data_IF_746062790830
#
_entry.id   IF_746062790830
#
_cell.length_a   1.000
_cell.length_b   1.000
_cell.length_c   1.000
_cell.angle_alpha   90.00
_cell.angle_beta   90.00
_cell.angle_gamma   90.00
#
_symmetry.space_group_name_H-M   'P 1'
#
loop_
_entity.id
_entity.type
_entity.pdbx_description
1 polymer ?
#
# COMPACT_ATOMS: atom_id res chain seq x y z
N UNK A 1 26.63 -7.49 -24.05
CA UNK A 1 25.46 -7.44 -23.14
C UNK A 1 26.35 -7.35 -21.75
N UNK A 2 26.84 -6.03 -21.56
CA UNK A 2 27.23 -5.76 -20.41
C UNK A 2 26.88 -6.43 -19.11
N UNK A 3 27.20 -6.59 -18.12
CA UNK A 3 26.62 -7.11 -17.05
C UNK A 3 26.27 -5.85 -16.02
N UNK A 4 25.19 -5.76 -15.95
CA UNK A 4 25.25 -5.29 -14.65
C UNK A 4 25.73 -4.90 -13.45
N UNK A 5 26.72 -3.64 -12.99
CA UNK A 5 27.42 -4.45 -11.98
C UNK A 5 26.33 -3.78 -10.79
N UNK A 6 26.57 -5.15 -9.51
CA UNK A 6 24.93 -5.06 -8.50
C UNK A 6 25.47 -3.51 -7.59
N UNK A 7 26.65 -3.29 -7.56
CA UNK A 7 26.85 -1.87 -7.26
C UNK A 7 26.02 -0.77 -7.25
N UNK A 8 25.77 -0.77 -8.42
CA UNK A 8 25.32 0.66 -9.20
C UNK A 8 23.42 0.01 -8.98
N UNK A 9 23.06 -0.77 -9.03
CA UNK A 9 21.32 -0.77 -8.49
C UNK A 9 20.79 -0.63 -7.40
N UNK A 10 20.27 0.59 -7.16
CA UNK A 10 19.57 0.56 -6.03
C UNK A 10 19.40 -0.06 -5.10
N UNK A 11 19.37 -0.16 -3.70
CA UNK A 11 18.81 -1.63 -2.55
C UNK A 11 18.07 -1.25 -2.15
N UNK A 12 17.02 -1.36 -1.95
CA UNK A 12 15.88 -1.64 -1.23
C UNK A 12 15.19 -2.74 -0.22
N UNK A 13 14.77 -2.14 0.91
CA UNK A 13 14.33 -3.16 2.00
C UNK A 13 13.13 -3.43 1.98
N UNK A 14 12.19 -4.78 1.29
CA UNK A 14 11.27 -5.03 1.96
C UNK A 14 10.36 -5.54 3.20
N UNK A 15 9.81 -4.75 3.99
CA UNK A 15 9.15 -4.68 5.22
C UNK A 15 8.45 -5.79 5.69
N UNK A 16 8.06 -6.81 5.75
CA UNK A 16 6.41 -7.54 5.59
C UNK A 16 6.08 -8.06 6.99
N UNK A 17 4.34 -7.17 7.45
CA UNK A 17 3.58 -6.66 8.39
C UNK A 17 2.38 -7.72 7.79
N UNK A 18 2.54 -9.25 8.29
CA UNK A 18 1.37 -9.65 7.83
C UNK A 18 -0.13 -9.71 8.56
N UNK A 19 -0.61 -9.02 9.26
CA UNK A 19 -1.99 -9.19 9.71
C UNK A 19 -3.04 -7.50 9.01
N UNK A 20 -4.22 -8.29 9.05
CA UNK A 20 -5.32 -7.07 8.81
C UNK A 20 -6.34 -7.66 9.76
N UNK A 21 -6.94 -6.83 9.86
CA UNK A 21 -8.08 -6.42 10.79
C UNK A 21 -9.25 -7.68 9.80
N UNK A 22 -9.36 -7.05 8.70
CA UNK A 22 -9.76 -8.50 7.66
C UNK A 22 -9.77 -8.33 6.32
N UNK A 23 -9.40 -9.94 5.78
CA UNK A 23 -8.52 -10.17 5.04
C UNK A 23 -9.66 -10.04 3.62
N UNK A 24 -9.26 -9.18 2.55
CA UNK A 24 -10.51 -9.08 1.19
C UNK A 24 -10.42 -10.15 0.80
N UNK A 25 -12.17 -10.41 0.54
CA UNK A 25 -12.33 -12.07 -0.47
C UNK A 25 -11.48 -12.08 -2.12
N UNK A 26 -10.85 -11.08 -2.14
CA UNK A 26 -10.04 -10.53 -3.84
C UNK A 26 -8.21 -11.16 -3.11
N UNK A 27 -7.77 -11.19 -2.22
CA UNK A 27 -6.56 -11.02 -1.58
C UNK A 27 -5.68 -12.31 -1.45
N UNK A 28 -4.73 -12.42 -2.49
CA UNK A 28 -3.96 -13.75 -1.96
C UNK A 28 -2.68 -13.14 -1.30
N UNK A 29 -2.24 -12.18 -1.29
CA UNK A 29 -1.21 -12.07 -0.40
C UNK A 29 -1.08 -12.47 1.15
N UNK A 30 0.14 -12.89 1.38
CA UNK A 30 0.46 -13.50 2.34
C UNK A 30 0.04 -12.59 3.82
N UNK A 31 -1.12 -12.67 3.80
CA UNK A 31 -2.12 -11.78 5.23
C UNK A 31 -2.93 -12.80 6.29
N UNK A 32 -2.84 -12.71 7.45
CA UNK A 32 -4.08 -13.13 8.28
C UNK A 32 -4.35 -12.32 9.20
N UNK A 33 -5.50 -12.74 9.42
CA UNK A 33 -6.78 -12.17 10.64
C UNK A 33 -6.41 -12.38 11.96
N UNK A 34 -6.33 -11.53 12.92
CA UNK A 34 -6.02 -11.82 14.22
C UNK A 34 -4.65 -11.28 14.84
N UNK A 35 -4.74 -10.23 14.00
CA UNK A 35 -3.86 -9.08 14.95
C UNK A 35 -4.40 -9.06 16.83
N UNK A 36 -2.79 -8.90 16.98
CA UNK A 36 -3.00 -8.93 18.39
C UNK A 36 -1.75 -7.70 18.88
N UNK A 37 -1.86 -6.68 19.52
CA UNK A 37 -1.02 -5.69 20.30
C UNK A 37 0.50 -6.34 20.87
N UNK A 38 -0.07 -7.46 21.08
CA UNK A 38 1.07 -8.32 22.37
C UNK A 38 1.71 -9.07 21.47
N UNK A 39 1.47 -9.01 19.67
CA UNK A 39 2.46 -9.43 18.53
C UNK A 39 3.25 -8.33 18.46
N UNK A 40 3.13 -7.44 18.25
CA UNK A 40 4.48 -6.07 17.71
C UNK A 40 5.78 -6.13 18.62
N UNK A 41 5.99 -6.22 19.45
CA UNK A 41 7.05 -6.34 19.90
C UNK A 41 8.08 -7.48 19.51
N UNK A 42 7.69 -8.88 20.01
CA UNK A 42 8.32 -9.88 19.54
C UNK A 42 8.54 -9.98 17.56
N UNK A 43 7.23 -9.62 16.98
CA UNK A 43 7.34 -9.34 15.80
C UNK A 43 8.60 -8.86 14.77
N UNK A 44 8.30 -7.20 15.63
CA UNK A 44 10.10 -6.47 15.30
C UNK A 44 11.65 -7.16 15.53
N UNK A 45 10.99 -7.43 16.84
CA UNK A 45 12.62 -8.15 17.12
C UNK A 45 12.82 -9.51 16.33
N UNK A 46 11.88 -10.18 15.81
CA UNK A 46 11.99 -11.41 14.77
C UNK A 46 12.53 -10.64 13.06
N UNK A 47 12.10 -9.57 12.69
CA UNK A 47 12.44 -9.05 12.04
C UNK A 47 13.68 -8.47 11.52
N UNK A 48 14.01 -7.74 12.88
CA UNK A 48 15.67 -7.21 13.17
C UNK A 48 16.18 -8.41 13.54
N UNK A 49 15.78 -9.74 13.81
CA UNK A 49 17.22 -10.86 13.46
C UNK A 49 17.13 -11.36 12.87
N UNK A 50 16.31 -11.08 11.38
CA UNK A 50 15.82 -11.87 10.10
C UNK A 50 17.13 -11.15 9.42
N UNK A 51 16.91 -9.73 9.24
CA UNK A 51 17.95 -8.60 8.86
C UNK A 51 19.10 -8.91 9.45
N UNK A 52 19.67 -9.02 10.64
CA UNK A 52 20.55 -9.50 10.69
C UNK A 52 21.44 -11.15 10.24
N UNK A 53 20.48 -11.62 10.22
CA UNK A 53 21.12 -13.28 9.44
C UNK A 53 21.59 -12.43 7.56
N UNK A 54 20.69 -11.56 7.23
CA UNK A 54 20.92 -11.33 5.22
C UNK A 54 21.85 -10.10 5.81
N UNK A 55 22.54 -9.62 6.14
CA UNK A 55 23.29 -8.12 6.10
C UNK A 55 24.70 -8.90 5.29
N UNK A 56 24.80 -10.20 4.82
CA UNK A 56 25.59 -10.15 3.93
C UNK A 56 25.29 -9.81 2.73
N UNK A 57 23.65 -9.88 2.15
CA UNK A 57 23.49 -9.30 1.10
C UNK A 57 23.25 -7.80 1.06
N UNK A 58 23.36 -6.97 1.82
CA UNK A 58 23.43 -5.28 2.29
C UNK A 58 25.07 -5.15 1.15
N UNK A 59 26.04 -6.20 1.62
CA UNK A 59 27.63 -5.80 0.81
C UNK A 59 28.06 -4.49 1.17
N UNK A 60 27.84 -3.59 2.03
CA UNK A 60 28.37 -2.38 2.45
C UNK A 60 27.85 -1.13 1.47
N UNK A 61 26.44 -1.61 0.84
CA UNK A 61 25.51 -0.56 0.63
C UNK A 61 24.81 0.66 1.19
N UNK A 62 24.38 1.90 0.65
CA UNK A 62 22.72 2.19 1.30
C UNK A 62 21.79 1.66 1.05
N UNK A 63 20.84 1.67 2.19
CA UNK A 63 19.43 1.48 1.86
C UNK A 63 18.91 2.48 0.91
N UNK A 64 18.55 2.42 -0.14
CA UNK A 64 17.75 3.76 -0.58
C UNK A 64 16.76 3.53 -0.62
N UNK A 65 15.64 2.89 -0.43
CA UNK A 65 14.32 2.76 -0.10
C UNK A 65 14.17 1.78 1.10
N UNK A 66 12.78 1.90 1.96
CA UNK A 66 12.51 0.91 2.67
C UNK A 66 11.30 0.81 2.74
N UNK A 67 10.39 -0.15 2.53
CA UNK A 67 8.77 -0.65 1.96
C UNK A 67 8.22 -1.41 2.68
N UNK A 68 6.97 -0.42 3.96
CA UNK A 68 6.56 -1.52 4.62
C UNK A 68 4.82 -2.02 4.03
N UNK A 69 4.95 -3.10 3.93
CA UNK A 69 3.55 -3.45 3.53
C UNK A 69 3.45 -5.11 3.75
N UNK A 70 2.26 -5.28 3.34
CA UNK A 70 1.96 -7.11 3.14
C UNK A 70 0.07 -7.06 3.49
N UNK A 71 0.10 -7.09 5.04
CA UNK A 71 -1.49 -7.30 5.43
C UNK A 71 -1.84 -5.64 5.30
N UNK A 72 -2.06 -5.11 6.19
CA UNK A 72 -2.21 -3.93 7.00
C UNK A 72 -0.90 -3.30 8.20
N UNK A 73 -0.16 -2.76 7.27
CA UNK A 73 0.77 -2.17 8.50
C UNK A 73 0.79 -1.35 9.42
N UNK A 74 -0.52 -0.51 9.05
CA UNK A 74 -0.73 0.65 9.68
C UNK A 74 -1.81 -0.20 11.20
N UNK A 75 -1.86 -1.20 11.20
CA UNK A 75 -2.44 -1.65 12.59
C UNK A 75 -0.87 -1.36 13.50
N UNK A 76 -0.10 -1.45 13.45
CA UNK A 76 1.00 -1.48 14.24
C UNK A 76 1.08 -0.13 14.99
N UNK A 77 1.07 0.03 16.05
CA UNK A 77 1.33 1.73 16.90
C UNK A 77 2.86 1.92 16.60
N UNK A 78 2.63 3.28 15.89
CA UNK A 78 3.72 3.96 15.56
C UNK A 78 5.03 4.04 16.23
N UNK A 79 4.95 3.55 17.64
CA UNK A 79 6.33 3.24 18.13
C UNK A 79 7.19 2.25 17.76
N UNK A 80 6.55 0.92 17.18
CA UNK A 80 6.92 -0.16 16.90
C UNK A 80 7.38 0.18 15.39
N UNK A 81 6.89 1.07 14.86
CA UNK A 81 6.99 1.88 13.51
C UNK A 81 9.11 1.92 13.58
N UNK A 82 8.82 2.88 14.67
CA UNK A 82 9.90 3.60 15.17
C UNK A 82 11.36 2.74 15.43
N UNK A 83 10.90 2.21 16.22
CA UNK A 83 11.47 1.25 17.07
C UNK A 83 12.41 0.07 15.64
N UNK A 84 11.56 -0.70 14.85
CA UNK A 84 11.60 -0.92 13.49
C UNK A 84 12.84 -0.10 12.99
N UNK A 85 12.57 0.99 12.16
CA UNK A 85 13.34 2.05 11.58
C UNK A 85 14.96 2.47 12.51
N UNK A 86 14.61 2.42 13.62
CA UNK A 86 15.92 2.53 14.20
C UNK A 86 16.96 1.70 14.43
N UNK A 87 16.25 0.76 14.57
CA UNK A 87 16.40 -1.11 14.44
C UNK A 87 17.51 -1.15 13.12
N UNK A 88 17.17 -1.01 12.09
CA UNK A 88 17.59 -1.15 10.46
C UNK A 88 18.05 0.24 10.23
N UNK A 89 18.30 1.16 10.71
CA UNK A 89 19.49 2.21 10.81
C UNK A 89 21.07 1.90 11.97
N UNK A 90 20.64 1.23 12.64
CA UNK A 90 21.39 0.73 13.34
C UNK A 90 22.01 -0.54 12.28
N UNK A 91 21.90 -1.23 11.47
CA UNK A 91 22.56 -2.28 11.02
C UNK A 91 22.71 -1.91 9.45
N UNK A 92 22.11 -1.18 9.21
CA UNK A 92 22.21 -0.65 7.71
C UNK A 92 22.67 0.57 7.36
N UNK A 93 23.52 1.24 6.56
CA UNK A 93 23.64 2.75 6.24
C UNK A 93 22.02 3.43 5.45
N UNK A 94 21.07 3.87 6.01
CA UNK A 94 20.02 4.96 5.56
C UNK A 94 20.65 6.01 5.50
N UNK A 95 20.47 6.57 4.01
CA UNK A 95 20.74 7.72 3.99
C UNK A 95 19.67 8.50 4.55
N UNK A 96 20.17 10.30 4.63
CA UNK A 96 18.89 11.26 5.26
C UNK A 96 17.63 11.16 4.20
N UNK A 97 17.99 11.04 3.16
CA UNK A 97 16.23 11.11 1.98
C UNK A 97 16.15 10.19 1.53
N UNK A 98 16.40 9.13 2.16
CA UNK A 98 15.77 7.28 1.62
C UNK A 98 14.14 7.86 1.92
N UNK A 99 13.79 6.72 0.95
CA UNK A 99 11.88 6.97 1.19
C UNK A 99 11.77 5.73 1.64
N UNK A 100 10.85 5.94 2.91
CA UNK A 100 10.55 4.93 3.87
C UNK A 100 8.90 5.12 3.73
N UNK A 101 8.16 4.22 2.98
CA UNK A 101 6.82 4.23 2.62
C UNK A 101 6.13 3.04 3.82
N UNK A 102 5.11 3.40 4.42
CA UNK A 102 3.98 2.60 4.91
C UNK A 102 2.64 2.48 4.06
N UNK A 103 2.17 1.36 4.00
CA UNK A 103 0.87 1.07 3.49
C UNK A 103 0.15 1.23 4.68
N UNK A 104 -1.11 1.96 3.97
CA UNK A 104 -2.13 1.94 5.00
C UNK A 104 -3.83 1.89 4.51
N UNK A 105 -4.20 1.73 5.57
CA UNK A 105 -6.27 1.52 4.92
C UNK A 105 -6.44 3.33 5.26
N UNK A 106 -7.32 4.02 4.53
CA UNK A 106 -7.99 4.68 4.54
C UNK A 106 -9.25 5.56 5.75
N UNK A 107 -9.19 4.09 6.48
CA UNK A 107 -10.00 3.84 7.88
C UNK A 107 -9.52 4.93 8.76
N UNK A 108 -10.94 5.65 9.81
CA UNK A 108 -10.96 6.78 10.54
C UNK A 108 -9.61 6.11 11.86
N UNK A 109 -9.45 4.94 11.76
CA UNK A 109 -8.48 4.44 12.67
C UNK A 109 -7.07 4.45 12.56
N UNK A 110 -6.68 4.14 11.26
CA UNK A 110 -5.54 4.41 10.61
C UNK A 110 -5.24 5.68 10.49
N UNK A 111 -5.82 6.50 9.75
CA UNK A 111 -5.82 8.16 9.28
C UNK A 111 -5.65 8.48 10.39
N UNK A 112 -6.23 8.63 11.79
CA UNK A 112 -5.58 9.53 12.99
C UNK A 112 -4.45 9.05 13.23
N UNK A 113 -3.44 8.26 12.82
CA UNK A 113 -2.14 7.90 13.52
C UNK A 113 -1.40 8.79 12.19
N UNK A 114 -1.42 8.93 11.10
CA UNK A 114 -0.73 9.78 10.05
C UNK A 114 0.51 10.66 10.42
N UNK A 115 0.24 11.24 11.70
CA UNK A 115 0.68 11.97 12.05
C UNK A 115 2.27 11.65 13.18
N UNK A 116 1.41 10.89 13.80
CA UNK A 116 2.68 9.63 14.45
C UNK A 116 3.76 8.81 13.81
N UNK A 117 3.36 8.11 12.14
CA UNK A 117 4.20 7.82 11.66
C UNK A 117 4.97 8.59 10.67
N UNK A 118 4.56 9.71 10.74
CA UNK A 118 5.66 10.75 10.00
C UNK A 118 6.33 11.09 10.96
N UNK A 119 6.48 11.15 12.39
CA UNK A 119 7.32 11.59 13.74
C UNK A 119 8.05 10.29 13.91
N UNK A 120 7.50 9.20 13.39
CA UNK A 120 8.01 7.73 13.62
C UNK A 120 9.30 8.32 12.47
N UNK A 121 9.22 8.55 10.67
CA UNK A 121 10.46 8.34 10.47
C UNK A 121 9.70 7.63 8.66
N UNK A 122 8.69 7.81 8.93
CA UNK A 122 7.78 7.39 7.46
C UNK A 122 7.41 9.08 6.35
N UNK A 123 7.92 8.38 5.33
CA UNK A 123 8.40 10.12 4.92
C UNK A 123 7.20 10.05 3.24
N UNK A 124 6.62 8.67 3.33
CA UNK A 124 5.55 8.37 2.34
C UNK A 124 4.52 7.53 2.59
N UNK A 125 3.21 7.60 2.43
CA UNK A 125 2.12 6.79 2.06
C UNK A 125 1.64 6.11 0.83
N UNK A 126 1.08 4.75 1.44
CA UNK A 126 0.72 3.86 0.01
C UNK A 126 -0.66 3.96 0.55
N UNK A 127 -1.98 4.58 0.27
CA UNK A 127 -3.28 4.66 1.00
C UNK A 127 -4.21 3.53 -0.51
N UNK A 128 -4.44 2.58 0.41
CA UNK A 128 -5.46 1.68 -0.59
C UNK A 128 -6.99 1.94 -0.39
N UNK A 129 -7.00 3.08 -0.97
CA UNK A 129 -8.57 3.45 -1.33
C UNK A 129 -9.27 2.58 -2.26
N UNK A 130 -8.74 1.82 -3.51
CA UNK A 130 -9.03 0.95 -3.98
C UNK A 130 -10.62 1.78 -5.03
N UNK A 131 -11.34 2.39 -4.11
CA UNK A 131 -12.74 3.27 -5.48
C UNK A 131 -12.95 3.75 -3.95
N UNK A 132 -13.50 4.94 -5.09
CA UNK A 132 -14.52 6.13 -4.18
C UNK A 132 -16.00 5.68 -4.51
N UNK A 133 -16.33 5.11 -4.72
CA UNK A 133 -17.71 4.31 -5.02
C UNK A 133 -17.96 3.40 -3.36
N UNK A 134 -19.23 3.70 -2.61
CA UNK A 134 -19.62 3.01 -2.00
C UNK A 134 -19.90 1.44 -2.54
N UNK A 135 -20.92 1.58 -3.50
CA UNK A 135 -21.01 -0.05 -3.78
C UNK A 135 -19.82 -1.04 -4.00
N UNK A 136 -18.84 -0.08 -5.24
CA UNK A 136 -17.97 -1.10 -5.69
C UNK A 136 -17.01 -1.33 -4.21
N UNK A 137 -16.88 -0.34 -3.35
CA UNK A 137 -15.96 -1.15 -1.69
C UNK A 137 -16.49 -2.20 -1.19
N UNK A 138 -18.14 -1.74 -1.18
CA UNK A 138 -19.04 -3.13 -0.45
C UNK A 138 -18.98 -4.47 -1.46
N UNK A 139 -19.03 -4.42 -2.69
CA UNK A 139 -18.54 -5.45 -3.98
C UNK A 139 -17.30 -6.38 -3.13
N UNK A 140 -16.01 -5.50 -2.69
CA UNK A 140 -14.46 -5.45 -2.50
C UNK A 140 -14.75 -6.23 -1.51
N UNK A 141 -15.57 -5.87 -0.68
CA UNK A 141 -15.40 -6.54 1.07
C UNK A 141 -14.79 -5.60 1.88
N UNK A 142 -14.53 -4.36 1.47
CA UNK A 142 -13.90 -3.61 1.78
C UNK A 142 -14.41 -2.61 3.24
N UNK A 143 -14.19 -2.42 4.71
CA UNK A 143 -14.57 -2.15 5.71
C UNK A 143 -14.79 -0.59 5.84
N UNK A 144 -14.04 0.57 5.15
CA UNK A 144 -14.30 2.00 4.82
C UNK A 144 -15.14 2.23 3.85
N UNK A 145 -15.83 3.13 3.75
CA UNK A 145 -16.38 3.77 2.50
C UNK A 145 -15.40 5.40 1.81
N UNK A 146 -16.22 5.54 0.91
CA UNK A 146 -16.00 6.26 -0.40
C UNK A 146 -15.24 7.81 0.79
N UNK A 147 -16.52 8.41 1.44
CA UNK A 147 -16.03 9.30 2.20
C UNK A 147 -14.64 9.17 3.64
N UNK A 148 -14.86 7.98 4.10
CA UNK A 148 -13.28 8.26 4.84
C UNK A 148 -11.83 7.80 3.91
N UNK A 149 -11.97 7.09 3.29
CA UNK A 149 -11.28 7.63 1.83
C UNK A 149 -10.56 9.32 1.18
N UNK A 150 -11.79 9.73 1.03
CA UNK A 150 -11.87 11.41 1.35
C UNK A 150 -10.86 12.43 2.08
N UNK A 151 -11.63 12.08 3.62
CA UNK A 151 -10.96 12.31 4.18
C UNK A 151 -9.52 12.34 5.30
N UNK A 152 -9.00 10.83 4.60
CA UNK A 152 -7.61 10.33 4.90
C UNK A 152 -6.89 10.78 3.83
N UNK A 153 -7.01 10.97 2.29
CA UNK A 153 -6.42 12.27 2.07
C UNK A 153 -6.46 13.27 2.01
N UNK A 154 -7.45 13.93 2.52
CA UNK A 154 -7.42 15.38 2.99
C UNK A 154 -6.29 15.08 4.18
N UNK A 155 -6.75 14.71 5.12
CA UNK A 155 -5.30 14.49 6.51
C UNK A 155 -4.05 14.00 5.94
N UNK A 156 -4.15 13.59 4.90
CA UNK A 156 -2.14 12.95 4.69
C UNK A 156 -1.97 14.26 4.31
N UNK A 157 -2.25 15.19 3.21
CA UNK A 157 -1.74 16.23 2.87
C UNK A 157 -1.72 17.51 3.84
N UNK A 158 -2.55 17.69 4.21
CA UNK A 158 -2.56 18.32 6.21
C UNK A 158 -1.41 17.90 7.24
N UNK A 159 -0.87 16.60 7.57
CA UNK A 159 0.52 16.48 7.84
C UNK A 159 1.16 16.53 7.68
N UNK A 160 1.74 16.80 6.25
CA UNK A 160 2.87 17.43 5.80
C UNK A 160 3.33 16.24 5.23
N UNK A 161 3.00 15.27 4.93
CA UNK A 161 3.71 14.07 3.99
C UNK A 161 3.33 15.03 2.58
N UNK A 162 4.64 14.78 1.93
CA UNK A 162 5.23 15.65 0.68
C UNK A 162 4.75 14.75 -0.49
N UNK A 163 4.30 13.23 -0.19
CA UNK A 163 4.27 12.13 -1.55
C UNK A 163 3.49 11.10 -0.48
N UNK A 164 2.39 10.68 -1.31
CA UNK A 164 1.63 9.72 -1.44
C UNK A 164 1.18 9.17 -2.72
N UNK A 165 0.92 7.59 -2.04
CA UNK A 165 0.27 7.25 -3.40
C UNK A 165 -0.77 6.52 -3.12
N UNK A 166 -2.02 6.71 -4.28
CA UNK A 166 -3.16 5.98 -3.90
C UNK A 166 -3.48 4.77 -4.61
N UNK A 167 -3.71 3.83 -4.11
CA UNK A 167 -3.89 2.68 -4.73
C UNK A 167 -5.47 2.33 -4.87
N UNK A 168 -5.88 2.21 -6.57
CA UNK A 168 -6.63 2.26 -7.16
C UNK A 168 -7.50 0.85 -7.79
N UNK A 169 -8.22 0.38 -7.55
CA UNK A 169 -8.64 -0.87 -8.77
C UNK A 169 -9.59 -0.45 -9.48
N UNK A 170 -9.89 -1.38 -11.08
CA UNK A 170 -11.10 -1.10 -12.29
C UNK A 170 -11.17 -2.51 -12.33
N UNK A 171 -12.47 -2.78 -13.10
CA UNK A 171 -12.74 -3.81 -13.64
C UNK A 171 -13.46 -4.33 -12.65
N UNK A 172 -13.99 -3.51 -11.39
CA UNK A 172 -14.77 -3.81 -10.39
C UNK A 172 -15.89 -4.60 -10.81
N UNK A 173 -16.97 -4.98 -9.94
CA UNK A 173 -17.97 -5.91 -9.84
C UNK A 173 -18.98 -4.80 -10.25
N UNK A 174 -19.87 -4.48 -11.29
CA UNK A 174 -20.66 -3.37 -11.73
C UNK A 174 -20.26 -2.07 -12.50
N UNK A 175 -18.78 -2.55 -12.42
CA UNK A 175 -18.39 -0.73 -12.62
C UNK A 175 -18.06 -1.01 -14.28
N UNK A 176 -18.49 0.32 -14.79
CA UNK A 176 -18.61 -0.02 -15.98
C UNK A 176 -17.31 1.87 -16.18
N UNK A 177 -17.36 2.11 -17.52
CA UNK A 177 -15.98 3.02 -17.89
C UNK A 177 -16.46 4.70 -17.28
N UNK A 178 -17.79 4.71 -17.22
CA UNK A 178 -18.07 5.78 -16.48
C UNK A 178 -17.59 6.01 -14.91
N UNK A 179 -17.81 5.04 -14.12
CA UNK A 179 -17.60 4.83 -13.00
C UNK A 179 -16.07 4.51 -12.85
N UNK A 180 -15.46 3.71 -13.63
CA UNK A 180 -14.19 3.74 -13.57
C UNK A 180 -13.20 5.32 -13.94
N UNK A 181 -13.56 5.89 -14.32
CA UNK A 181 -13.23 7.14 -14.65
C UNK A 181 -13.46 8.51 -13.77
N UNK A 182 -14.61 7.98 -13.45
CA UNK A 182 -14.95 9.19 -12.23
C UNK A 182 -13.86 8.70 -10.90
N UNK A 183 -13.75 7.61 -10.59
CA UNK A 183 -12.87 7.16 -9.58
C UNK A 183 -11.35 7.62 -9.53
N UNK A 184 -11.08 7.49 -10.79
CA UNK A 184 -9.52 7.67 -11.86
C UNK A 184 -9.57 9.48 -11.19
N UNK A 185 -10.18 10.13 -12.32
CA UNK A 185 -10.13 11.65 -12.33
C UNK A 185 -10.38 12.50 -10.58
N UNK A 186 -11.01 11.55 -9.63
CA UNK A 186 -11.07 11.95 -8.35
C UNK A 186 -9.77 11.82 -7.26
N UNK A 187 -9.08 10.31 -8.13
CA UNK A 187 -7.65 9.91 -7.82
C UNK A 187 -6.77 10.92 -8.14
N UNK A 188 -6.65 11.15 -9.41
CA UNK A 188 -6.04 12.61 -9.97
C UNK A 188 -6.12 13.89 -9.37
N UNK A 189 -7.04 14.02 -8.89
CA UNK A 189 -7.34 15.54 -8.30
C UNK A 189 -6.68 15.37 -6.84
N UNK A 190 -6.34 14.24 -6.49
CA UNK A 190 -6.42 14.09 -4.90
C UNK A 190 -4.35 13.85 -4.49
N UNK A 191 -4.20 13.46 -5.78
CA UNK A 191 -2.92 12.76 -5.40
C UNK A 191 -1.56 13.87 -5.19
N UNK A 192 -0.46 13.19 -4.75
CA UNK A 192 0.73 14.34 -4.57
C UNK A 192 1.65 13.45 -5.61
N UNK A 193 1.34 13.35 -6.81
CA UNK A 193 1.89 12.81 -8.43
C UNK A 193 2.16 11.44 -8.21
N UNK A 194 1.42 10.53 -7.19
CA UNK A 194 0.99 9.02 -7.87
C UNK A 194 0.22 8.13 -6.97
N UNK A 195 -0.27 7.70 -8.35
CA UNK A 195 -1.17 6.62 -8.49
C UNK A 195 -0.76 5.26 -8.85
N UNK A 196 -1.48 3.89 -7.91
CA UNK A 196 -1.33 2.69 -8.45
C UNK A 196 -2.44 1.83 -8.85
N UNK A 197 -2.87 2.29 -10.22
CA UNK A 197 -4.36 1.75 -11.05
C UNK A 197 -3.73 0.52 -11.40
N UNK A 198 -4.71 -0.57 -10.66
CA UNK A 198 -4.54 -1.33 -11.58
C UNK A 198 -6.20 -2.67 -11.06
N UNK A 199 -6.14 -3.62 -12.42
CA UNK A 199 -7.05 -4.49 -12.56
C UNK A 199 -7.41 -5.45 -11.62
N UNK A 200 -8.96 -5.45 -11.35
CA UNK A 200 -9.05 -6.81 -10.20
C UNK A 200 -8.96 -7.75 -11.15
N UNK A 201 -8.19 -8.48 -9.98
CA UNK A 201 -8.05 -10.16 -10.24
C UNK A 201 -8.51 -11.43 -9.95
N UNK A 202 -8.62 -12.38 -10.44
CA UNK A 202 -9.36 -13.57 -9.59
C UNK A 202 -7.90 -14.31 -9.49
N UNK A 203 -7.69 -14.23 -8.16
CA UNK A 203 -6.41 -15.20 -7.95
C UNK A 203 -6.60 -16.06 -7.17
N UNK A 204 -6.20 -17.52 -7.59
CA UNK A 204 -6.46 -18.75 -6.71
C UNK A 204 -6.24 -18.50 -5.20
N UNK A 205 -6.88 -19.55 -4.64
CA UNK A 205 -6.70 -19.55 -2.93
C UNK A 205 -7.75 -18.57 -2.28
N UNK A 206 -8.01 -17.55 -3.01
CA UNK A 206 -9.31 -16.65 -2.56
C UNK A 206 -10.49 -16.75 -2.31
N UNK A 207 -11.21 -15.90 -1.69
CA UNK A 207 -12.54 -16.45 -1.88
C UNK A 207 -13.53 -16.12 -3.04
N UNK A 208 -12.99 -15.22 -4.20
CA UNK A 208 -13.28 -14.97 -5.11
C UNK A 208 -12.75 -15.74 -6.02
N UNK A 209 -11.73 -16.79 -6.08
CA UNK A 209 -11.81 -18.03 -6.62
C UNK A 209 -12.66 -19.09 -6.11
N UNK A 210 -13.47 -19.07 -4.95
CA UNK A 210 -14.21 -20.26 -4.75
C UNK A 210 -15.87 -19.64 -5.14
N UNK A 211 -15.66 -18.49 -5.22
CA UNK A 211 -17.53 -17.64 -5.19
C UNK A 211 -16.81 -16.53 -6.60
N UNK A 212 -16.50 -16.41 -7.43
CA UNK A 212 -16.33 -14.99 -8.30
C UNK A 212 -17.67 -14.28 -8.42
N UNK A 213 -17.52 -12.96 -8.16
CA UNK A 213 -18.46 -12.27 -8.67
C UNK A 213 -18.44 -11.91 -9.79
N UNK A 214 -19.56 -11.39 -10.59
CA UNK A 214 -19.58 -10.91 -12.15
C UNK A 214 -19.12 -9.61 -12.07
N UNK A 215 -18.09 -9.94 -13.20
CA UNK A 215 -16.91 -8.54 -13.40
C UNK A 215 -17.63 -8.29 -14.73
N UNK A 216 -17.36 -6.86 -15.40
CA UNK A 216 -17.64 -6.40 -16.04
C UNK A 216 -16.85 -7.28 -17.58
N UNK A 217 -18.14 -7.44 -18.59
CA UNK A 217 -17.20 -7.81 -19.86
C UNK A 217 -15.89 -7.44 -20.64
N UNK A 218 -15.47 -8.54 -21.40
CA UNK A 218 -13.80 -8.01 -21.74
C UNK A 218 -13.80 -6.81 -23.00
N UNK A 219 -14.52 -6.63 -23.53
CA UNK A 219 -14.80 -5.14 -24.12
C UNK A 219 -15.09 -4.20 -23.23
N UNK A 220 -15.51 -4.27 -22.29
CA UNK A 220 -16.07 -3.00 -21.11
C UNK A 220 -14.67 -3.54 -20.39
N UNK A 221 -14.03 -4.11 -19.89
CA UNK A 221 -12.35 -3.75 -19.67
C UNK A 221 -11.37 -2.88 -20.33
N UNK A 222 -11.38 -3.43 -21.61
CA UNK A 222 -10.30 -2.96 -22.80
C UNK A 222 -11.08 -1.23 -22.32
N UNK A 223 -12.09 -0.91 -22.98
CA UNK A 223 -12.85 0.41 -23.01
C UNK A 223 -12.36 1.41 -21.39
N UNK A 224 -12.39 0.05 -20.11
CA UNK A 224 -11.95 1.28 -19.29
C UNK A 224 -10.06 0.92 -19.30
N UNK A 225 -9.90 0.28 -19.50
CA UNK A 225 -7.64 0.83 -19.60
C UNK A 225 -7.83 1.54 -20.26
N UNK A 226 -8.30 1.38 -21.70
CA UNK A 226 -7.70 2.63 -22.67
C UNK A 226 -7.93 4.31 -22.38
N UNK A 227 -9.58 4.16 -21.61
CA UNK A 227 -9.98 5.66 -21.25
C UNK A 227 -8.91 5.85 -20.03
N UNK A 228 -9.05 5.38 -18.95
CA UNK A 228 -8.02 5.36 -17.85
C UNK A 228 -6.50 5.43 -18.11
N UNK A 229 -5.45 5.32 -18.86
CA UNK A 229 -4.58 5.43 -19.92
C UNK A 229 -4.87 6.43 -20.23
N UNK A 230 -5.66 6.92 -20.99
CA UNK A 230 -5.16 8.30 -21.91
C UNK A 230 -5.68 9.42 -20.53
N UNK A 231 -6.64 8.98 -19.61
CA UNK A 231 -6.63 10.16 -18.74
C UNK A 231 -5.22 10.26 -17.81
N UNK A 232 -4.87 8.93 -17.57
CA UNK A 232 -3.19 9.67 -16.42
C UNK A 232 -2.05 10.14 -17.79
N UNK A 233 -2.30 9.76 -19.36
CA UNK A 233 -1.56 10.74 -20.01
C UNK A 233 -1.39 12.24 -19.96
N UNK A 234 -3.01 12.55 -19.46
CA UNK A 234 -3.21 13.81 -19.63
C UNK A 234 -2.73 14.69 -18.56
N UNK A 235 -2.81 14.09 -16.79
CA UNK A 235 -2.99 14.49 -15.96
C UNK A 235 -1.12 14.83 -15.75
#
# INVERSE_FOLDING_TARGET
RGMIDPGNVPLSLYVHLPWCTRKCPYCDFNSHEGFSPTLQQPYIEALLSDLDSQRHWLAGRAVDSIFIGGGTPSLFESRWIADLLEGIAKRAFLPSDAEITLESNPGSAESSRFRDYRLAGVNRLSIGVQSFDDGALKALGRIHSGDEARRALDLVATVGFSRWNIDLMHGLPGQNVVLAKADLTEAIDRSAGHISWYQLTIERNTHFWSRPPMLPEENTLEAVQRQGEACLNEA
#
